data_IF_078319371981
#
_entry.id   IF_078319371981
#
_cell.length_a   1.000
_cell.length_b   1.000
_cell.length_c   1.000
_cell.angle_alpha   90.00
_cell.angle_beta   90.00
_cell.angle_gamma   90.00
#
_symmetry.space_group_name_H-M   'P 1'
#
loop_
_entity.id
_entity.type
_entity.pdbx_description
1 polymer ?
#
# COMPACT_ATOMS: atom_id res chain seq x y z
N UNK A 1 -32.83 36.47 -62.85
CA UNK A 1 -32.48 34.67 -63.03
C UNK A 1 -31.60 34.65 -61.33
N UNK A 2 -32.11 34.19 -60.67
CA UNK A 2 -31.65 33.24 -59.17
C UNK A 2 -30.63 34.30 -58.59
N UNK A 3 -30.76 34.80 -57.60
CA UNK A 3 -31.13 34.63 -55.79
C UNK A 3 -29.77 33.53 -55.53
N UNK A 4 -29.14 33.66 -54.38
CA UNK A 4 -29.18 34.31 -52.96
C UNK A 4 -28.10 34.18 -52.45
N UNK A 5 -27.53 35.32 -51.56
CA UNK A 5 -27.35 35.26 -49.96
C UNK A 5 -26.14 34.69 -49.89
N UNK A 6 -25.02 35.72 -49.05
CA UNK A 6 -24.77 35.59 -47.68
C UNK A 6 -24.09 33.88 -46.80
N UNK A 7 -22.64 34.54 -46.80
CA UNK A 7 -22.41 34.00 -45.11
C UNK A 7 -21.46 34.47 -44.80
N UNK A 8 -21.03 35.13 -43.84
CA UNK A 8 -19.65 35.71 -43.14
C UNK A 8 -19.34 34.05 -42.49
N UNK A 9 -17.72 33.98 -41.88
CA UNK A 9 -17.99 34.02 -40.51
C UNK A 9 -17.44 32.34 -39.95
N UNK A 10 -16.91 32.23 -39.40
CA UNK A 10 -16.92 30.72 -38.74
C UNK A 10 -15.61 29.80 -39.38
N UNK A 11 -14.86 29.21 -39.46
CA UNK A 11 -14.37 27.94 -38.54
C UNK A 11 -13.03 27.64 -38.87
N UNK A 12 -11.97 28.02 -38.66
CA UNK A 12 -10.54 28.68 -38.22
C UNK A 12 -10.29 27.23 -36.92
N UNK A 13 -11.35 26.85 -36.64
CA UNK A 13 -11.04 25.93 -35.41
C UNK A 13 -11.32 24.31 -35.63
N UNK A 14 -10.29 23.49 -36.66
CA UNK A 14 -10.39 22.38 -36.81
C UNK A 14 -9.12 22.05 -36.64
N UNK A 15 -8.66 22.31 -35.85
CA UNK A 15 -6.88 21.99 -36.05
C UNK A 15 -6.16 21.95 -34.40
N UNK A 16 -7.27 21.58 -33.67
CA UNK A 16 -6.66 21.52 -31.94
C UNK A 16 -7.19 20.58 -31.10
N UNK A 17 -7.67 19.67 -31.83
CA UNK A 17 -8.13 18.61 -30.79
C UNK A 17 -7.43 17.13 -30.90
N UNK A 18 -6.58 16.97 -31.18
CA UNK A 18 -5.44 15.62 -31.72
C UNK A 18 -3.87 15.33 -30.67
N UNK A 19 -3.88 16.41 -29.53
CA UNK A 19 -2.64 16.23 -28.68
C UNK A 19 -2.87 15.87 -27.25
N UNK A 20 -4.47 15.43 -26.71
CA UNK A 20 -4.79 15.39 -25.71
C UNK A 20 -5.10 14.18 -25.32
N UNK A 21 -4.17 13.33 -24.71
CA UNK A 21 -4.36 12.03 -23.95
C UNK A 21 -2.80 10.65 -24.51
N UNK A 22 -2.07 11.31 -24.31
CA UNK A 22 -0.88 10.38 -23.66
C UNK A 22 -0.17 10.89 -21.97
N UNK A 23 -1.14 11.17 -20.75
CA UNK A 23 -0.34 11.39 -19.70
C UNK A 23 -0.21 9.68 -19.46
N UNK A 24 0.61 9.14 -20.08
CA UNK A 24 1.15 7.84 -19.12
C UNK A 24 1.02 8.38 -17.84
N UNK A 25 0.16 8.01 -17.17
CA UNK A 25 0.74 7.21 -15.75
C UNK A 25 1.49 7.05 -15.50
N UNK A 26 3.31 7.05 -15.64
CA UNK A 26 3.68 6.60 -15.24
C UNK A 26 3.58 5.89 -13.28
N UNK A 27 2.51 4.69 -13.70
CA UNK A 27 2.21 3.74 -12.27
C UNK A 27 3.43 3.42 -12.54
N UNK A 28 4.41 3.14 -11.51
CA UNK A 28 5.79 1.75 -10.96
C UNK A 28 4.51 1.03 -11.18
N UNK A 29 4.71 -0.29 -11.49
CA UNK A 29 3.93 -1.90 -11.85
C UNK A 29 4.13 -2.05 -10.28
N UNK A 30 3.06 -2.81 -9.62
CA UNK A 30 3.08 -2.97 -8.02
C UNK A 30 3.97 -4.45 -8.34
N UNK A 31 5.04 -3.97 -6.90
CA UNK A 31 5.62 -5.36 -7.16
C UNK A 31 6.59 -4.87 -5.17
N UNK A 32 6.38 -6.35 -5.00
CA UNK A 32 7.38 -6.80 -3.76
C UNK A 32 8.30 -7.54 -4.26
N UNK A 33 9.40 -7.25 -3.61
CA UNK A 33 10.86 -7.65 -3.41
C UNK A 33 11.22 -7.72 -2.10
N UNK A 34 12.37 -8.62 -1.78
CA UNK A 34 13.29 -9.04 -0.67
C UNK A 34 14.83 -8.41 -0.58
N UNK A 35 15.18 -7.80 0.50
CA UNK A 35 16.55 -7.42 0.54
C UNK A 35 17.22 -8.74 1.45
N UNK A 36 18.57 -8.87 1.78
CA UNK A 36 19.09 -9.47 3.29
C UNK A 36 20.11 -8.77 2.98
N UNK A 37 20.27 -8.12 4.53
CA UNK A 37 21.11 -7.83 5.14
C UNK A 37 22.14 -8.73 6.07
N UNK A 38 23.46 -8.33 5.74
CA UNK A 38 24.89 -9.36 6.29
C UNK A 38 24.21 -10.05 7.80
N UNK A 39 23.78 -9.05 8.36
CA UNK A 39 23.19 -9.46 9.75
C UNK A 39 22.02 -10.66 9.86
N UNK A 40 21.78 -10.96 8.43
CA UNK A 40 20.59 -12.21 8.49
C UNK A 40 19.36 -11.38 8.33
N UNK A 41 19.16 -10.36 8.73
CA UNK A 41 18.01 -9.46 8.98
C UNK A 41 17.35 -9.70 7.19
N UNK A 42 16.04 -10.19 6.98
CA UNK A 42 15.63 -9.94 5.63
C UNK A 42 14.38 -8.85 5.67
N UNK A 43 14.47 -7.88 4.63
CA UNK A 43 13.28 -6.85 4.36
C UNK A 43 12.27 -7.25 3.46
N UNK A 44 10.81 -7.58 3.54
CA UNK A 44 10.09 -7.81 1.96
C UNK A 44 9.93 -5.67 1.94
N UNK A 45 9.42 -5.40 0.65
CA UNK A 45 9.18 -4.02 0.72
C UNK A 45 8.49 -4.07 -0.41
N UNK A 46 7.39 -3.76 -0.37
CA UNK A 46 6.08 -3.76 -1.38
C UNK A 46 6.09 -2.34 -1.21
N UNK A 47 5.89 -2.14 -3.19
CA UNK A 47 5.44 -0.48 -3.78
C UNK A 47 4.68 -0.70 -4.59
N UNK A 48 3.50 0.58 -4.72
CA UNK A 48 2.83 0.61 -5.82
C UNK A 48 1.18 -0.16 -5.22
N UNK A 49 1.36 -0.77 -4.61
CA UNK A 49 0.02 -1.52 -4.50
C UNK A 49 -1.48 -0.50 -4.45
N UNK A 50 -2.15 -1.45 -5.38
CA UNK A 50 -3.44 -0.58 -5.47
C UNK A 50 -4.74 -1.28 -4.96
N UNK A 51 -4.41 -2.12 -4.44
CA UNK A 51 -5.70 -3.49 -3.57
C UNK A 51 -4.56 -4.01 -2.43
N UNK A 52 -5.27 -4.39 -1.86
CA UNK A 52 -5.06 -5.92 -0.92
C UNK A 52 -4.89 -7.35 -1.81
N UNK A 53 -5.89 -7.92 -2.29
CA UNK A 53 -5.19 -8.45 -3.50
C UNK A 53 -3.94 -8.47 -4.00
N UNK A 54 -3.34 -7.23 -4.49
CA UNK A 54 -2.61 -7.33 -4.98
C UNK A 54 -0.99 -7.56 -3.92
N UNK A 55 -1.48 -7.31 -2.48
CA UNK A 55 -0.42 -7.56 -1.70
C UNK A 55 -0.32 -9.09 -1.54
N UNK A 56 -1.31 -9.85 -1.69
CA UNK A 56 -1.60 -11.29 -1.33
C UNK A 56 -0.94 -11.78 -2.31
N UNK A 57 -1.13 -11.36 -3.77
CA UNK A 57 -0.17 -11.58 -5.12
C UNK A 57 1.16 -11.28 -5.23
N UNK A 58 1.88 -10.45 -4.56
CA UNK A 58 2.80 -10.30 -4.78
C UNK A 58 3.59 -10.40 -3.42
N UNK A 59 3.26 -10.65 -2.35
CA UNK A 59 3.90 -10.56 -1.29
C UNK A 59 3.62 -12.66 -0.96
N UNK A 60 5.50 -12.94 -1.58
CA UNK A 60 5.72 -14.30 -1.55
C UNK A 60 6.63 -14.23 -0.25
N UNK A 61 6.54 -14.13 1.21
CA UNK A 61 8.05 -14.13 2.25
C UNK A 61 8.49 -16.05 2.04
N UNK A 62 9.48 -15.80 2.24
CA UNK A 62 10.40 -16.98 2.51
C UNK A 62 9.76 -17.55 4.07
N UNK A 63 9.03 -18.45 4.30
CA UNK A 63 8.44 -19.09 5.72
C UNK A 63 9.72 -19.96 6.46
N UNK A 64 10.93 -20.08 6.08
CA UNK A 64 11.77 -20.61 6.93
C UNK A 64 12.90 -19.61 6.90
N UNK A 65 12.45 -18.15 6.85
CA UNK A 65 13.34 -17.21 7.76
C UNK A 65 13.63 -17.63 9.08
N UNK A 66 14.65 -17.07 10.05
CA UNK A 66 14.41 -17.16 11.69
C UNK A 66 13.51 -16.74 12.07
N UNK A 67 12.81 -16.40 13.21
CA UNK A 67 11.61 -15.59 13.75
C UNK A 67 12.24 -14.22 14.47
N UNK A 68 11.53 -13.25 14.23
CA UNK A 68 12.24 -11.99 14.65
C UNK A 68 12.91 -11.36 13.51
N UNK A 69 13.88 -11.95 12.62
CA UNK A 69 13.91 -11.40 11.20
C UNK A 69 13.63 -10.94 10.25
N UNK A 70 12.32 -10.67 10.57
CA UNK A 70 12.02 -10.36 9.01
C UNK A 70 11.01 -9.13 9.37
N UNK A 71 11.23 -8.06 8.48
CA UNK A 71 11.02 -6.96 8.45
C UNK A 71 9.67 -7.03 7.31
N UNK A 72 8.48 -6.22 7.12
CA UNK A 72 7.64 -5.96 5.78
C UNK A 72 7.44 -4.10 5.63
N UNK A 73 7.80 -3.94 4.60
CA UNK A 73 7.43 -2.49 4.39
C UNK A 73 6.47 -2.69 3.28
N UNK A 74 5.37 -1.32 3.62
CA UNK A 74 4.62 -1.61 2.34
C UNK A 74 4.82 0.23 1.85
N UNK A 75 4.95 0.92 1.03
CA UNK A 75 5.38 2.09 0.56
C UNK A 75 4.24 2.49 -0.60
N UNK A 76 4.21 3.33 -0.43
CA UNK A 76 3.15 4.32 -1.92
C UNK A 76 1.81 3.41 -2.48
N UNK A 77 1.62 3.17 -1.34
CA UNK A 77 0.65 2.01 -1.45
C UNK A 77 -1.03 2.58 -1.23
N UNK A 78 -1.94 1.82 -1.58
CA UNK A 78 -3.74 2.26 -1.45
C UNK A 78 -4.29 0.87 -1.47
N UNK A 79 -4.86 0.32 -0.12
CA UNK A 79 -5.28 -0.96 0.27
C UNK A 79 -6.65 -0.55 0.99
N UNK A 80 -7.06 -1.45 0.73
CA UNK A 80 -8.62 -1.85 1.31
C UNK A 80 -8.51 -2.23 2.50
N UNK A 81 -7.60 -3.24 3.16
CA UNK A 81 -7.50 -3.75 4.28
C UNK A 81 -5.91 -4.82 3.70
N UNK A 82 -5.73 -5.00 5.24
CA UNK A 82 -4.60 -5.90 5.36
C UNK A 82 -5.31 -7.42 5.74
N UNK A 83 -4.78 -8.05 4.31
CA UNK A 83 -5.16 -9.67 4.17
C UNK A 83 -5.32 -10.32 5.08
N UNK A 84 -6.97 -11.14 5.43
CA UNK A 84 -6.70 -12.07 6.84
C UNK A 84 -5.45 -13.09 6.48
N UNK A 85 -4.84 -14.04 7.25
CA UNK A 85 -4.01 -14.39 7.39
C UNK A 85 -2.48 -14.20 6.74
N UNK A 86 -2.14 -12.97 6.16
CA UNK A 86 -1.33 -12.68 5.82
C UNK A 86 0.03 -12.77 6.29
N UNK A 87 0.20 -12.75 7.75
CA UNK A 87 1.20 -13.00 8.48
C UNK A 87 1.59 -14.31 9.41
N UNK A 88 0.20 -14.98 8.87
CA UNK A 88 0.25 -16.40 9.51
C UNK A 88 1.53 -17.29 9.40
N UNK A 89 1.98 -17.42 10.43
CA UNK A 89 3.02 -18.72 10.36
C UNK A 89 4.94 -17.55 9.79
N UNK A 90 4.61 -16.60 10.26
CA UNK A 90 5.65 -15.26 9.37
C UNK A 90 6.19 -14.73 11.09
N UNK A 91 7.54 -14.65 10.90
CA UNK A 91 8.57 -14.23 12.25
C UNK A 91 8.26 -12.71 11.80
N UNK A 92 7.54 -11.83 11.78
CA UNK A 92 7.41 -10.32 11.60
C UNK A 92 8.03 -9.93 12.48
N UNK A 93 9.20 -9.07 12.88
CA UNK A 93 9.22 -8.68 13.90
C UNK A 93 9.10 -6.81 14.06
N UNK A 94 9.22 -6.42 12.35
CA UNK A 94 8.77 -5.05 11.81
C UNK A 94 7.58 -5.18 11.02
N UNK A 95 6.72 -4.13 10.91
CA UNK A 95 5.04 -4.00 10.30
C UNK A 95 5.85 -2.34 10.07
N UNK A 96 5.82 -1.75 8.75
CA UNK A 96 6.07 -0.26 8.33
C UNK A 96 5.30 0.09 7.27
N UNK A 97 4.67 1.24 7.39
CA UNK A 97 3.83 1.80 6.45
C UNK A 97 4.14 3.18 5.94
N UNK A 98 4.60 3.02 4.86
CA UNK A 98 5.02 4.59 4.58
C UNK A 98 4.71 5.26 2.95
N UNK A 99 3.59 6.05 3.63
CA UNK A 99 2.80 6.65 2.27
C UNK A 99 0.94 5.51 1.66
N UNK A 100 1.07 5.26 2.75
CA UNK A 100 -0.06 4.23 2.86
C UNK A 100 -1.28 4.74 3.07
N UNK A 101 -2.43 4.60 2.20
CA UNK A 101 -3.44 4.93 2.00
C UNK A 101 -4.35 3.78 2.59
N UNK A 102 -5.19 3.35 3.96
CA UNK A 102 -6.05 2.43 3.57
C UNK A 102 -7.31 2.80 3.66
N UNK A 103 -8.12 1.82 2.76
CA UNK A 103 -9.16 3.02 2.40
C UNK A 103 -10.53 1.94 2.49
N UNK A 104 -10.55 0.72 3.20
CA UNK A 104 -11.72 0.35 3.70
C UNK A 104 -11.78 0.63 5.02
N UNK A 105 -12.40 -0.41 5.69
CA UNK A 105 -13.25 0.08 7.38
C UNK A 105 -12.71 -1.10 8.26
N UNK A 106 -11.92 -0.60 8.82
CA UNK A 106 -10.80 -1.42 10.16
C UNK A 106 -11.76 -2.01 11.39
N UNK A 107 -12.82 -1.15 11.56
CA UNK A 107 -13.44 -1.26 12.93
C UNK A 107 -14.34 -2.55 12.63
N UNK A 108 -14.80 -3.05 11.62
CA UNK A 108 -15.99 -4.01 11.34
C UNK A 108 -15.58 -5.39 11.59
N UNK A 109 -14.20 -6.03 11.03
CA UNK A 109 -13.33 -6.59 10.95
C UNK A 109 -13.32 -7.80 12.80
N UNK A 110 -13.87 -9.12 12.52
CA UNK A 110 -13.82 -9.70 13.40
C UNK A 110 -13.13 -9.85 14.13
N UNK A 111 -11.31 -10.31 13.84
CA UNK A 111 -9.63 -9.77 14.36
C UNK A 111 -9.19 -9.20 13.79
N UNK A 112 -8.17 -8.70 14.66
CA UNK A 112 -7.21 -7.71 14.00
C UNK A 112 -6.24 -7.88 12.74
N UNK A 113 -6.25 -7.24 11.89
CA UNK A 113 -5.25 -7.18 10.98
C UNK A 113 -4.23 -7.54 11.07
N UNK A 114 -3.31 -7.87 12.23
CA UNK A 114 -1.94 -8.17 12.50
C UNK A 114 -2.14 -9.88 13.00
N UNK A 115 -2.99 -10.48 12.76
CA UNK A 115 -3.13 -11.79 13.58
C UNK A 115 -2.33 -12.88 13.23
N UNK A 116 -1.64 -13.19 13.37
CA UNK A 116 -0.43 -14.18 13.43
C UNK A 116 1.18 -13.66 13.89
N UNK A 117 0.66 -12.30 14.54
CA UNK A 117 1.96 -11.24 14.58
C UNK A 117 2.11 -11.15 16.23
N UNK A 118 1.28 -11.74 16.62
CA UNK A 118 0.81 -11.92 18.60
C UNK A 118 2.23 -11.80 19.19
N UNK A 119 2.71 -12.96 18.93
CA UNK A 119 4.36 -13.20 19.78
C UNK A 119 5.54 -12.89 18.89
N UNK A 120 5.34 -11.93 17.74
CA UNK A 120 6.29 -11.51 17.07
C UNK A 120 6.64 -10.17 17.34
N UNK A 121 5.62 -9.40 16.71
CA UNK A 121 5.88 -8.40 16.60
C UNK A 121 6.30 -7.11 17.49
N UNK A 122 7.39 -6.68 17.38
CA UNK A 122 8.11 -5.44 18.17
C UNK A 122 8.20 -4.31 17.78
N UNK A 123 7.72 -4.38 17.00
CA UNK A 123 8.18 -2.83 16.08
C UNK A 123 6.95 -2.23 14.92
N UNK A 124 5.98 -1.02 15.48
CA UNK A 124 5.46 -0.79 13.96
C UNK A 124 5.64 0.82 13.66
N UNK A 125 5.49 0.82 12.56
CA UNK A 125 5.73 2.32 11.59
C UNK A 125 4.88 3.02 11.04
N UNK A 126 4.45 4.09 11.43
CA UNK A 126 3.36 4.95 10.04
C UNK A 126 4.45 6.26 9.96
N UNK A 127 4.41 6.15 8.25
CA UNK A 127 5.12 7.44 7.86
C UNK A 127 4.99 8.26 6.74
N UNK A 128 4.69 9.25 6.78
CA UNK A 128 4.56 10.06 5.52
C UNK A 128 2.98 10.12 5.25
N UNK A 129 2.39 10.36 5.79
CA UNK A 129 0.55 10.89 5.98
C UNK A 129 0.00 9.27 5.53
N UNK A 130 0.12 8.15 5.84
CA UNK A 130 0.30 6.95 6.10
C UNK A 130 -1.16 6.81 7.28
N UNK A 131 -2.41 6.29 6.85
CA UNK A 131 -3.62 6.01 7.23
C UNK A 131 -3.14 5.01 8.55
N UNK A 132 -3.70 5.93 9.49
CA UNK A 132 -3.33 4.95 11.17
C UNK A 132 -5.02 4.52 11.81
N UNK A 133 -5.10 3.41 12.75
CA UNK A 133 -5.88 3.03 13.20
C UNK A 133 -6.97 3.99 13.64
N UNK A 134 -7.86 3.95 13.79
CA UNK A 134 -9.43 5.00 14.60
C UNK A 134 -9.62 3.94 15.81
N UNK A 135 -9.46 2.48 16.14
CA UNK A 135 -9.20 2.11 17.13
C UNK A 135 -8.30 1.17 17.36
N UNK A 136 -6.80 1.27 18.18
CA UNK A 136 -5.98 1.11 18.56
C UNK A 136 -6.11 -0.03 19.24
N UNK A 137 -7.06 -0.48 20.00
CA UNK A 137 -7.53 -1.42 20.97
C UNK A 137 -7.82 -3.08 20.43
N UNK A 138 -8.75 -2.70 18.96
CA UNK A 138 -8.76 -3.67 18.52
C UNK A 138 -7.57 -3.66 17.11
N UNK A 139 -7.02 -3.23 17.09
CA UNK A 139 -5.92 -2.97 15.67
C UNK A 139 -4.68 -3.47 16.72
N UNK A 140 -4.07 -3.26 17.70
CA UNK A 140 -3.08 -3.61 18.41
C UNK A 140 -3.72 -5.38 20.00
N UNK A 141 -4.61 -5.89 19.43
CA UNK A 141 -5.19 -7.06 20.19
C UNK A 141 -4.31 -7.98 20.11
N UNK A 142 -3.79 -8.52 21.35
CA UNK A 142 -2.65 -9.43 21.45
C UNK A 142 -1.28 -9.72 20.70
N UNK A 143 -1.18 -8.34 20.91
CA UNK A 143 0.43 -7.90 20.12
C UNK A 143 1.30 -7.94 21.39
N UNK A 144 1.69 -9.10 22.41
CA UNK A 144 2.30 -9.05 23.48
C UNK A 144 4.10 -8.80 23.94
N UNK A 145 4.44 -8.36 22.19
CA UNK A 145 5.70 -8.35 22.35
C UNK A 145 6.03 -6.85 21.72
N UNK A 146 5.31 -6.11 21.53
CA UNK A 146 4.97 -4.97 20.81
C UNK A 146 5.37 -3.46 21.79
N UNK A 147 6.80 -3.23 21.73
CA UNK A 147 7.63 -2.24 22.53
C UNK A 147 7.53 -0.81 21.90
N UNK A 148 7.79 -0.93 20.56
CA UNK A 148 7.92 0.43 20.17
C UNK A 148 6.41 0.54 19.10
N UNK A 149 6.19 2.01 18.85
CA UNK A 149 5.29 3.06 17.94
C UNK A 149 5.60 3.87 17.32
N UNK A 150 6.16 3.96 16.32
CA UNK A 150 6.80 5.06 15.41
C UNK A 150 5.87 6.11 14.41
N UNK A 151 5.90 7.23 14.39
CA UNK A 151 5.14 7.96 13.85
C UNK A 151 5.74 8.95 12.81
N UNK A 152 6.18 9.54 11.83
CA UNK A 152 7.12 10.33 11.00
C UNK A 152 6.42 11.02 10.24
N UNK A 153 6.55 12.38 10.11
CA UNK A 153 5.89 13.29 8.51
C UNK A 153 4.52 13.03 8.30
N UNK A 154 3.37 13.08 9.73
CA UNK A 154 1.94 12.58 10.00
C UNK A 154 1.29 13.84 9.09
#
# INVERSE_FOLDING_TARGET
>A
MQWSSLREASRAFQSFCLLSWAVQWSACAPSCFYTRRSSGQVTYTCTDLRSSAQLLDHFEPNRTAPVGKLRLVIENSALECIPEGLFGGLGVSTVQFDNVALTGEWSRAESTPLRGLEDTLEKLVFSHNSTVPDNWAFFLAGMVHLSEMVFFDM
#
